data_IF_633081313059
#
_entry.id   IF_633081313059
#
_cell.length_a   1.000
_cell.length_b   1.000
_cell.length_c   1.000
_cell.angle_alpha   90.00
_cell.angle_beta   90.00
_cell.angle_gamma   90.00
#
_symmetry.space_group_name_H-M   'P 1'
#
loop_
_entity.id
_entity.type
_entity.pdbx_description
1 polymer ?
#
# COMPACT_ATOMS: atom_id res chain seq x y z
N UNK A 1 36.13 38.53 6.26
CA UNK A 1 35.23 38.08 7.45
C UNK A 1 35.79 36.79 7.95
N UNK A 2 36.49 36.95 8.87
CA UNK A 2 37.19 35.99 9.93
C UNK A 2 36.35 34.78 10.46
N UNK A 3 36.50 33.49 9.85
CA UNK A 3 35.60 32.27 10.63
C UNK A 3 36.51 32.20 11.51
N UNK A 4 35.77 32.25 13.11
CA UNK A 4 36.59 31.14 14.15
C UNK A 4 36.22 30.10 14.60
N UNK A 5 37.13 29.25 14.31
CA UNK A 5 36.54 27.84 14.20
C UNK A 5 36.14 27.01 15.28
N UNK A 6 36.03 27.57 16.03
CA UNK A 6 34.91 27.13 17.19
C UNK A 6 33.32 27.25 16.91
N UNK A 7 33.19 28.24 15.92
CA UNK A 7 31.75 28.56 15.84
C UNK A 7 31.26 27.38 14.65
N UNK A 8 32.21 27.49 13.57
CA UNK A 8 31.86 26.31 12.38
C UNK A 8 31.41 25.13 13.37
N UNK A 9 32.72 24.74 14.34
CA UNK A 9 32.50 23.07 14.92
C UNK A 9 31.41 23.10 15.58
N UNK A 10 31.12 23.89 16.53
CA UNK A 10 29.87 24.17 16.91
C UNK A 10 28.46 23.50 16.45
N UNK A 11 28.11 24.89 15.54
CA UNK A 11 27.16 24.64 14.45
C UNK A 11 26.67 23.01 13.97
N UNK A 12 28.08 22.50 13.20
CA UNK A 12 28.36 21.64 12.99
C UNK A 12 28.13 20.03 13.74
N UNK A 13 28.42 20.39 14.90
CA UNK A 13 28.07 19.32 15.96
C UNK A 13 26.32 19.20 16.12
N UNK A 14 25.62 20.58 16.59
CA UNK A 14 24.53 20.83 16.83
C UNK A 14 23.55 20.26 15.45
N UNK A 15 24.04 20.57 13.95
CA UNK A 15 23.72 19.59 12.67
C UNK A 15 23.43 18.35 12.91
N UNK A 16 24.21 17.62 13.52
CA UNK A 16 24.94 16.43 13.58
C UNK A 16 24.10 15.89 14.70
N UNK A 17 23.57 16.33 15.52
CA UNK A 17 22.80 16.01 17.01
C UNK A 17 21.38 16.19 16.49
N UNK A 18 20.82 17.31 15.85
CA UNK A 18 19.56 16.82 15.25
C UNK A 18 19.49 15.75 14.25
N UNK A 19 20.21 15.86 12.96
CA UNK A 19 19.83 14.74 11.81
C UNK A 19 20.22 13.43 12.93
N UNK A 20 20.87 12.93 13.85
CA UNK A 20 21.24 11.89 14.09
C UNK A 20 19.44 11.81 15.56
N UNK A 21 18.85 12.34 15.94
CA UNK A 21 17.79 12.37 16.62
C UNK A 21 16.51 12.42 15.18
N UNK A 22 16.88 13.14 14.00
CA UNK A 22 15.87 12.47 13.24
C UNK A 22 16.13 11.26 12.80
N UNK A 23 16.99 10.87 11.97
CA UNK A 23 17.44 9.23 12.12
C UNK A 23 16.36 8.19 13.37
N UNK A 24 16.87 8.62 14.78
CA UNK A 24 16.00 7.68 15.68
C UNK A 24 14.93 8.08 15.54
N UNK A 25 14.42 8.54 15.15
CA UNK A 25 12.85 8.98 14.79
C UNK A 25 12.28 8.51 13.98
N UNK A 26 12.86 8.39 13.36
CA UNK A 26 12.42 7.58 11.99
C UNK A 26 12.92 6.22 11.98
N UNK A 27 13.68 5.43 12.29
CA UNK A 27 14.23 3.88 13.00
C UNK A 27 13.42 3.84 13.80
N UNK A 28 12.68 4.62 15.14
CA UNK A 28 11.51 4.31 16.04
C UNK A 28 10.24 4.10 15.23
N UNK A 29 10.01 4.80 14.44
CA UNK A 29 8.30 4.95 13.21
C UNK A 29 8.76 3.46 12.48
N UNK A 30 9.82 2.92 12.04
CA UNK A 30 9.63 2.01 11.38
C UNK A 30 9.44 0.79 12.32
N UNK A 31 10.25 0.68 13.08
CA UNK A 31 10.06 -0.27 14.02
C UNK A 31 8.80 -0.99 14.52
N UNK A 32 8.05 0.58 15.13
CA UNK A 32 6.55 0.84 15.49
C UNK A 32 6.02 -0.03 13.85
N UNK A 33 6.14 0.58 12.77
CA UNK A 33 5.25 -0.45 11.79
C UNK A 33 5.51 -1.63 11.49
N UNK A 34 6.80 -2.12 11.71
CA UNK A 34 7.07 -3.51 11.27
C UNK A 34 7.24 -4.17 12.29
N UNK A 35 7.30 -4.29 13.73
CA UNK A 35 6.86 -4.93 14.60
C UNK A 35 6.33 -4.90 14.96
N UNK A 36 5.93 -3.19 15.46
CA UNK A 36 4.75 -3.65 16.38
C UNK A 36 3.18 -3.35 15.54
N UNK A 37 3.34 -3.47 14.70
CA UNK A 37 1.63 -3.14 13.80
C UNK A 37 1.87 -4.58 12.68
N UNK A 38 2.96 -5.23 13.00
CA UNK A 38 3.35 -6.59 11.62
C UNK A 38 2.04 -7.03 11.89
N UNK A 39 0.86 -7.64 12.59
CA UNK A 39 0.06 -8.95 12.62
C UNK A 39 -1.39 -7.56 11.92
N UNK A 40 -1.33 -6.58 12.28
CA UNK A 40 -1.98 -5.86 11.62
C UNK A 40 -2.52 -5.55 10.17
N UNK A 41 -0.64 -5.20 9.85
CA UNK A 41 -1.06 -5.07 7.88
C UNK A 41 -1.03 -6.08 7.34
N UNK A 42 -0.68 -7.71 7.83
CA UNK A 42 -0.51 -8.97 7.41
C UNK A 42 -1.93 -9.06 7.16
N UNK A 43 -2.81 -9.07 7.80
CA UNK A 43 -4.01 -9.20 8.26
C UNK A 43 -4.53 -9.06 7.30
N UNK A 44 -4.78 -7.38 7.08
CA UNK A 44 -5.05 -6.52 5.53
C UNK A 44 -4.36 -6.76 4.79
N UNK A 45 -2.93 -7.42 4.40
CA UNK A 45 -3.07 -7.58 3.39
C UNK A 45 -3.18 -8.67 2.64
N UNK A 46 -3.64 -9.96 3.87
CA UNK A 46 -4.44 -10.97 3.84
C UNK A 46 -6.01 -10.69 2.79
N UNK A 47 -6.47 -9.79 3.66
CA UNK A 47 -8.09 -9.85 3.27
C UNK A 47 -7.88 -9.07 1.50
N UNK A 48 -6.82 -8.22 1.08
CA UNK A 48 -6.60 -7.96 0.16
C UNK A 48 -6.03 -8.75 -1.09
N UNK A 49 -5.91 -9.72 -0.50
CA UNK A 49 -5.52 -11.22 -1.22
C UNK A 49 -6.52 -11.71 -2.22
N UNK A 50 -8.04 -11.43 -1.18
CA UNK A 50 -8.89 -12.57 -2.28
C UNK A 50 -9.57 -11.01 -2.30
N UNK A 51 -10.58 -11.19 -3.78
CA UNK A 51 -11.36 -10.18 -4.23
C UNK A 51 -12.65 -10.91 -4.77
N UNK A 52 -13.59 -11.09 -3.93
CA UNK A 52 -14.87 -11.55 -4.80
C UNK A 52 -15.31 -11.01 -6.22
N UNK A 53 -15.15 -12.03 -6.84
CA UNK A 53 -15.55 -11.62 -8.71
C UNK A 53 -16.94 -12.21 -8.84
N UNK A 54 -18.01 -11.41 -8.66
CA UNK A 54 -18.99 -12.10 -8.56
C UNK A 54 -19.59 -12.53 -10.18
N UNK A 55 -19.88 -13.81 -9.60
CA UNK A 55 -19.78 -14.62 -11.74
C UNK A 55 -21.18 -14.57 -11.79
N UNK A 56 -21.56 -13.61 -12.52
CA UNK A 56 -23.15 -13.76 -13.43
C UNK A 56 -23.39 -14.70 -14.08
N UNK A 57 -24.84 -14.70 -13.70
CA UNK A 57 -25.30 -16.23 -13.78
C UNK A 57 -25.64 -15.65 -16.07
N UNK A 58 -25.40 -16.70 -16.56
CA UNK A 58 -25.64 -16.83 -18.00
C UNK A 58 -27.12 -16.18 -18.42
N UNK A 59 -27.10 -15.60 -19.30
CA UNK A 59 -28.93 -15.27 -19.83
C UNK A 59 -29.16 -16.48 -20.89
N UNK A 60 -30.58 -16.52 -20.16
CA UNK A 60 -31.18 -17.81 -21.28
C UNK A 60 -31.35 -17.23 -22.51
N UNK A 61 -31.19 -18.34 -22.92
CA UNK A 61 -31.33 -18.75 -24.81
C UNK A 61 -32.82 -17.78 -25.00
N UNK A 62 -32.81 -17.22 -26.22
CA UNK A 62 -34.04 -17.04 -26.48
C UNK A 62 -34.43 -17.48 -27.84
N UNK A 63 -35.64 -17.97 -28.33
CA UNK A 63 -36.41 -18.75 -29.00
C UNK A 63 -37.66 -17.90 -29.64
N UNK A 64 -37.82 -18.22 -31.54
CA UNK A 64 -38.63 -18.04 -32.01
C UNK A 64 -39.96 -18.59 -31.69
N UNK A 65 -40.91 -18.16 -32.35
CA UNK A 65 -42.40 -19.32 -32.04
C UNK A 65 -42.41 -20.65 -32.98
N UNK A 66 -40.77 -20.96 -33.24
CA UNK A 66 -40.79 -21.76 -34.30
C UNK A 66 -39.66 -22.63 -33.28
N UNK A 67 -39.11 -22.39 -32.09
CA UNK A 67 -37.89 -22.82 -31.72
C UNK A 67 -36.38 -22.46 -32.47
N UNK A 68 -36.46 -22.01 -33.20
CA UNK A 68 -35.05 -20.67 -33.75
C UNK A 68 -34.46 -20.34 -32.39
N UNK A 69 -33.67 -20.22 -32.54
CA UNK A 69 -32.80 -19.59 -31.62
C UNK A 69 -32.30 -17.96 -32.28
N UNK A 70 -32.37 -17.15 -31.22
CA UNK A 70 -32.44 -15.69 -31.97
C UNK A 70 -31.54 -14.93 -30.90
N UNK A 71 -31.38 -15.26 -30.32
CA UNK A 71 -30.24 -14.36 -29.48
C UNK A 71 -29.90 -15.57 -28.14
N UNK A 72 -28.40 -16.26 -28.17
CA UNK A 72 -27.63 -16.60 -27.07
C UNK A 72 -26.38 -15.60 -26.69
N UNK A 73 -26.04 -16.03 -25.18
CA UNK A 73 -25.03 -15.57 -24.61
C UNK A 73 -23.77 -16.56 -25.06
N UNK A 74 -22.72 -15.80 -26.28
CA UNK A 74 -21.27 -16.28 -26.05
C UNK A 74 -20.77 -15.72 -24.87
N UNK A 75 -19.90 -16.71 -24.31
CA UNK A 75 -18.43 -16.41 -23.12
C UNK A 75 -17.39 -16.29 -24.49
N UNK A 76 -16.77 -14.60 -24.13
CA UNK A 76 -16.12 -14.25 -24.37
C UNK A 76 -14.26 -13.53 -23.64
#
# INVERSE_FOLDING_TARGET
MSYHPHDVSRRASLARLLLGLGFVGLISAFFRAQIVRNKEFLAQAEQNRFREVPLAAPRGIIYDRNGRIIAENLPG
#
